data_IF_688469030430
#
_entry.id   IF_688469030430
#
_cell.length_a   1.000
_cell.length_b   1.000
_cell.length_c   1.000
_cell.angle_alpha   90.00
_cell.angle_beta   90.00
_cell.angle_gamma   90.00
#
_symmetry.space_group_name_H-M   'P 1'
#
loop_
_entity.id
_entity.type
_entity.pdbx_description
1 polymer ?
#
# COMPACT_ATOMS: atom_id res chain seq x y z
N UNK A 1 -12.28 1.12 -17.01
CA UNK A 1 -10.99 1.48 -16.59
C UNK A 1 -10.97 3.39 -16.95
N UNK A 2 -11.29 4.20 -15.78
CA UNK A 2 -11.21 5.56 -16.63
C UNK A 2 -9.61 5.75 -16.19
N UNK A 3 -9.09 6.45 -17.31
CA UNK A 3 -7.98 6.85 -17.04
C UNK A 3 -7.47 8.49 -16.52
N UNK A 4 -6.63 8.57 -15.55
CA UNK A 4 -6.50 9.16 -14.67
C UNK A 4 -5.88 10.55 -15.46
N UNK A 5 -5.71 11.75 -15.52
CA UNK A 5 -5.10 12.54 -15.96
C UNK A 5 -4.35 13.79 -14.83
N UNK A 6 -3.22 14.02 -14.94
CA UNK A 6 -2.50 14.52 -13.81
C UNK A 6 -3.59 16.02 -13.95
N UNK A 7 -4.14 16.67 -14.39
CA UNK A 7 -4.53 17.98 -13.76
C UNK A 7 -6.29 17.70 -13.83
N UNK A 8 -6.39 16.76 -13.91
CA UNK A 8 -7.96 16.65 -13.89
C UNK A 8 -8.61 15.78 -12.45
N UNK A 9 -7.95 14.83 -12.00
CA UNK A 9 -7.96 14.14 -11.36
C UNK A 9 -7.67 14.18 -9.71
N UNK A 10 -8.42 15.38 -9.47
CA UNK A 10 -8.29 16.26 -7.87
C UNK A 10 -9.65 14.93 -7.20
N UNK A 11 -9.23 15.76 -5.76
CA UNK A 11 -10.00 14.90 -4.64
C UNK A 11 -11.44 15.20 -5.30
N UNK A 12 -11.88 16.41 -5.42
CA UNK A 12 -12.92 16.73 -5.75
C UNK A 12 -13.77 16.14 -6.82
N UNK A 13 -12.89 15.72 -8.52
CA UNK A 13 -13.10 15.38 -9.39
C UNK A 13 -13.59 13.50 -9.45
N UNK A 14 -12.72 13.17 -8.07
CA UNK A 14 -13.14 11.74 -7.84
C UNK A 14 -13.89 11.55 -7.28
N UNK A 15 -14.58 12.51 -6.70
CA UNK A 15 -15.97 12.85 -5.65
C UNK A 15 -16.83 12.68 -6.52
N UNK A 16 -16.82 13.40 -7.87
CA UNK A 16 -17.79 13.45 -8.71
C UNK A 16 -17.84 12.57 -9.47
N UNK A 17 -16.81 11.66 -9.58
CA UNK A 17 -17.22 10.50 -10.42
C UNK A 17 -17.44 9.51 -9.75
N UNK A 18 -17.19 9.38 -8.20
CA UNK A 18 -17.35 8.53 -7.33
C UNK A 18 -19.41 8.42 -7.70
N UNK A 19 -19.91 9.79 -6.94
CA UNK A 19 -21.24 10.45 -7.32
C UNK A 19 -22.11 9.71 -8.84
N UNK A 20 -21.44 10.29 -9.71
CA UNK A 20 -21.47 9.99 -10.89
C UNK A 20 -22.24 8.25 -11.30
N UNK A 21 -21.29 7.69 -10.57
CA UNK A 21 -20.81 5.94 -10.89
C UNK A 21 -22.15 5.10 -9.71
N UNK A 22 -22.24 5.72 -9.13
CA UNK A 22 -23.47 5.31 -8.27
C UNK A 22 -24.89 5.99 -8.78
N UNK A 23 -24.94 7.10 -9.49
CA UNK A 23 -26.60 7.58 -9.96
C UNK A 23 -26.47 6.79 -10.98
N UNK A 24 -25.53 5.77 -12.02
CA UNK A 24 -25.52 5.20 -13.20
C UNK A 24 -26.00 3.88 -13.08
N UNK A 25 -25.03 3.58 -11.71
CA UNK A 25 -24.57 1.92 -11.65
C UNK A 25 -25.97 1.93 -10.50
N UNK A 26 -26.32 2.52 -9.95
CA UNK A 26 -27.95 1.86 -8.94
C UNK A 26 -26.90 0.69 -7.42
N UNK A 27 -27.46 0.13 -7.16
CA UNK A 27 -27.49 -0.86 -5.94
C UNK A 27 -25.79 -1.43 -5.50
N UNK A 28 -25.42 -1.32 -7.08
CA UNK A 28 -23.65 -1.88 -7.30
C UNK A 28 -22.63 -1.74 -6.21
N UNK A 29 -22.66 -2.39 -5.60
CA UNK A 29 -21.06 -1.71 -5.03
C UNK A 29 -19.54 -1.56 -5.97
N UNK A 30 -19.30 -0.53 -5.38
CA UNK A 30 -17.95 0.10 -6.08
C UNK A 30 -16.78 0.31 -5.02
N UNK A 31 -15.78 -0.32 -5.39
CA UNK A 31 -14.46 0.26 -4.90
C UNK A 31 -13.60 1.17 -5.76
N UNK A 32 -13.06 1.79 -5.70
CA UNK A 32 -12.07 2.48 -5.48
C UNK A 32 -10.58 2.51 -5.80
N UNK A 33 -9.75 2.13 -6.52
CA UNK A 33 -8.78 2.25 -7.25
C UNK A 33 -8.00 3.33 -7.55
N UNK A 34 -6.62 4.06 -6.70
CA UNK A 34 -6.36 5.18 -7.10
C UNK A 34 -4.06 4.67 -7.31
N UNK A 35 -4.32 4.77 -8.63
CA UNK A 35 -3.18 4.44 -8.55
C UNK A 35 -2.25 5.81 -9.79
N UNK A 36 -1.58 6.36 -8.83
CA UNK A 36 -0.73 6.00 -7.50
C UNK A 36 -0.86 7.65 -6.60
N UNK A 37 -1.05 7.48 -5.48
CA UNK A 37 -1.23 8.62 -4.32
C UNK A 37 -0.78 9.95 -5.17
N UNK A 38 0.77 10.10 -5.36
CA UNK A 38 1.33 11.20 -5.66
C UNK A 38 1.11 11.62 -6.72
N UNK A 39 0.38 11.01 -7.90
CA UNK A 39 0.16 11.96 -8.60
C UNK A 39 -1.28 12.32 -8.70
N UNK A 40 -2.10 12.37 -7.94
CA UNK A 40 -3.42 13.18 -7.81
C UNK A 40 -2.68 14.69 -7.45
N UNK A 41 -3.44 15.51 -8.11
CA UNK A 41 -3.24 17.27 -8.46
C UNK A 41 -4.41 17.60 -7.53
N UNK A 42 -3.07 18.77 -6.03
CA UNK A 42 -4.06 19.41 -5.69
C UNK A 42 -3.57 20.76 -6.06
N UNK A 43 -5.02 21.76 -6.12
CA UNK A 43 -4.96 22.88 -6.33
C UNK A 43 -5.26 23.98 -5.45
N UNK A 44 -4.75 25.02 -4.65
CA UNK A 44 -3.29 25.57 -5.53
C UNK A 44 -1.99 24.06 -4.84
N UNK A 45 -1.42 24.24 -5.51
CA UNK A 45 -0.06 23.19 -5.16
C UNK A 45 0.62 23.33 -3.59
N UNK A 46 0.38 22.42 -2.80
CA UNK A 46 1.40 22.89 -1.45
C UNK A 46 2.71 23.23 -1.59
N UNK A 47 3.06 24.27 -0.71
CA UNK A 47 4.78 24.00 -0.20
C UNK A 47 5.71 23.13 -0.48
N UNK A 48 5.01 21.83 0.11
CA UNK A 48 5.90 20.47 0.19
C UNK A 48 4.75 19.81 0.01
N UNK A 49 5.67 18.22 -0.17
CA UNK A 49 4.95 17.29 -0.56
C UNK A 49 4.49 16.40 0.50
N UNK A 50 4.75 16.65 2.00
CA UNK A 50 4.15 15.78 2.79
C UNK A 50 2.96 16.61 2.99
N UNK A 51 2.55 17.65 3.37
CA UNK A 51 1.15 18.79 2.59
C UNK A 51 0.51 18.51 1.66
N UNK A 52 1.06 17.69 0.68
CA UNK A 52 -0.05 17.39 -0.32
C UNK A 52 -0.10 15.97 -0.26
N UNK A 53 0.78 15.19 0.05
CA UNK A 53 0.11 13.54 0.81
C UNK A 53 -0.77 13.75 1.31
N UNK A 54 -0.70 15.04 3.19
CA UNK A 54 -1.83 14.92 4.04
C UNK A 54 -3.11 15.01 3.23
N UNK A 55 -3.07 16.62 2.60
CA UNK A 55 -4.57 16.98 1.93
C UNK A 55 -5.34 15.44 1.07
N UNK A 56 -4.31 15.09 -0.12
CA UNK A 56 -4.95 13.99 -0.37
C UNK A 56 -5.58 12.60 0.41
N UNK A 57 -4.68 12.35 1.20
CA UNK A 57 -5.37 11.13 2.17
C UNK A 57 -6.46 11.56 3.00
N UNK A 58 -6.75 12.82 3.44
CA UNK A 58 -7.96 13.28 3.95
C UNK A 58 -8.79 13.53 3.13
N UNK A 59 -8.73 13.84 2.02
CA UNK A 59 -9.70 13.69 0.45
C UNK A 59 -10.56 12.44 0.48
N UNK A 60 -9.47 11.23 0.34
CA UNK A 60 -9.69 10.14 -0.04
C UNK A 60 -10.70 9.45 1.26
N UNK A 61 -10.25 9.51 2.45
CA UNK A 61 -10.91 9.29 3.99
C UNK A 61 -12.30 10.01 3.48
N UNK A 62 -12.39 11.33 3.47
CA UNK A 62 -14.02 11.73 3.51
C UNK A 62 -14.68 11.15 2.30
N UNK A 63 -14.22 11.02 0.95
CA UNK A 63 -15.21 10.52 0.24
C UNK A 63 -15.39 8.94 0.69
N UNK A 64 -14.32 8.14 1.22
CA UNK A 64 -14.77 6.72 1.43
C UNK A 64 -15.56 6.69 2.75
N UNK A 65 -15.97 7.55 3.31
CA UNK A 65 -16.99 7.99 4.59
C UNK A 65 -18.16 8.40 4.27
N UNK A 66 -18.15 10.22 3.49
CA UNK A 66 -19.30 10.15 2.88
C UNK A 66 -19.94 9.92 1.97
N UNK A 67 -19.72 9.06 1.15
CA UNK A 67 -19.87 8.08 -0.17
C UNK A 67 -19.92 6.22 0.51
N UNK A 68 -20.05 6.18 1.21
CA UNK A 68 -19.94 4.90 1.62
C UNK A 68 -18.83 3.53 0.79
N UNK A 69 -18.44 3.81 0.65
CA UNK A 69 -17.10 3.65 -0.89
C UNK A 69 -15.99 3.05 -0.29
N UNK A 70 -15.41 2.22 -0.08
CA UNK A 70 -13.64 1.60 -0.08
C UNK A 70 -12.83 2.11 -1.42
N UNK A 71 -12.00 3.08 -0.55
CA UNK A 71 -10.89 3.60 -1.16
C UNK A 71 -9.51 2.75 -0.95
N UNK A 72 -8.96 2.08 -2.22
CA UNK A 72 -7.72 1.89 -2.48
C UNK A 72 -6.67 2.66 -3.01
N UNK A 73 -5.38 3.09 -2.00
CA UNK A 73 -4.31 3.72 -2.70
C UNK A 73 -3.01 2.95 -3.01
N UNK A 74 -2.33 2.96 -4.46
CA UNK A 74 -1.13 2.58 -4.29
C UNK A 74 -0.28 3.69 -3.75
N UNK A 75 0.85 3.58 -2.60
CA UNK A 75 1.52 4.34 -2.27
C UNK A 75 3.04 4.35 -2.35
N UNK A 76 3.52 5.34 -2.79
CA UNK A 76 5.47 5.04 -3.24
C UNK A 76 6.02 4.81 -2.01
N UNK A 77 6.90 4.27 -1.79
CA UNK A 77 8.27 4.79 -0.79
C UNK A 77 8.87 5.88 -0.45
N UNK A 78 9.60 6.45 0.01
CA UNK A 78 9.97 8.01 0.25
C UNK A 78 11.47 7.35 -0.19
N UNK A 79 13.09 8.15 -0.13
CA UNK A 79 14.19 8.16 -0.20
C UNK A 79 15.04 7.13 0.64
N UNK A 80 14.18 7.15 1.96
CA UNK A 80 15.23 5.78 2.95
C UNK A 80 14.40 4.60 2.33
N UNK A 81 13.05 4.45 2.20
CA UNK A 81 12.14 3.23 1.94
C UNK A 81 12.83 2.41 0.52
N UNK A 82 13.30 3.32 -0.52
CA UNK A 82 14.04 2.60 -1.35
C UNK A 82 15.52 2.09 -1.00
N UNK A 83 16.08 2.47 -0.11
CA UNK A 83 17.46 1.34 0.56
C UNK A 83 17.02 0.52 1.30
N UNK A 84 15.88 0.75 2.47
CA UNK A 84 15.77 -0.14 3.00
C UNK A 84 15.88 -1.71 2.78
N UNK A 85 16.32 -2.10 3.95
CA UNK A 85 16.19 -3.71 3.39
C UNK A 85 14.70 -4.48 3.31
N UNK A 86 14.24 -4.13 4.40
CA UNK A 86 12.60 -4.19 4.46
C UNK A 86 11.61 -3.42 4.68
N UNK A 87 10.87 -2.85 3.59
CA UNK A 87 10.39 -1.58 3.76
C UNK A 87 8.91 -1.77 4.38
N UNK A 88 8.82 -0.78 5.24
CA UNK A 88 7.67 -0.48 6.71
C UNK A 88 7.03 0.61 6.32
N UNK A 89 6.20 1.23 7.27
CA UNK A 89 5.06 2.08 7.21
C UNK A 89 5.73 3.35 7.44
N UNK A 90 6.45 3.12 8.30
CA UNK A 90 7.11 4.66 8.21
C UNK A 90 8.40 5.10 7.55
N UNK A 91 8.53 4.11 6.30
CA UNK A 91 8.83 4.72 4.79
C UNK A 91 8.35 5.11 4.32
N UNK A 92 6.85 5.13 3.55
CA UNK A 92 5.91 5.41 2.96
C UNK A 92 6.18 7.35 2.99
N UNK A 93 5.95 7.87 1.75
CA UNK A 93 5.66 9.39 1.12
C UNK A 93 4.64 9.91 2.22
N UNK A 94 5.24 10.71 3.24
CA UNK A 94 3.46 10.91 4.08
C UNK A 94 3.23 10.28 5.34
N UNK A 95 4.13 8.88 5.69
CA UNK A 95 4.27 7.92 6.25
C UNK A 95 3.12 8.50 7.58
N UNK A 96 3.12 9.72 8.07
CA UNK A 96 2.61 10.54 9.50
C UNK A 96 1.13 10.42 8.99
N UNK A 97 0.95 11.37 8.24
CA UNK A 97 -0.70 10.80 7.62
C UNK A 97 -1.56 9.84 7.33
N UNK A 98 -0.55 9.19 6.54
CA UNK A 98 -1.64 7.66 5.80
C UNK A 98 -1.47 6.80 7.12
N UNK A 99 -0.10 6.85 8.00
CA UNK A 99 -0.63 5.99 9.59
C UNK A 99 -1.86 6.65 10.07
N UNK A 100 -2.34 8.01 10.16
CA UNK A 100 -3.15 8.27 10.88
C UNK A 100 -4.18 8.07 10.45
N UNK A 101 -4.96 7.96 9.13
CA UNK A 101 -6.13 8.41 8.35
C UNK A 101 -6.26 7.03 7.49
N UNK A 102 -5.06 6.02 7.40
CA UNK A 102 -5.45 4.77 6.43
C UNK A 102 -6.31 3.94 7.80
N UNK A 103 -7.03 3.08 7.32
CA UNK A 103 -7.79 2.29 8.22
C UNK A 103 -7.05 0.84 8.05
N UNK A 104 -6.45 0.27 7.16
CA UNK A 104 -5.19 -0.83 6.29
C UNK A 104 -4.47 -0.12 5.72
N UNK A 105 -3.35 -0.96 6.15
CA UNK A 105 -2.12 -0.65 5.48
C UNK A 105 -1.32 -2.08 5.31
N UNK A 106 -0.81 -2.45 3.91
CA UNK A 106 -0.05 -3.42 3.48
C UNK A 106 1.01 -3.27 3.01
N UNK A 107 1.98 -3.83 3.44
CA UNK A 107 3.17 -3.42 2.12
C UNK A 107 3.92 -4.77 1.48
N UNK A 108 4.07 -4.43 0.29
CA UNK A 108 4.55 -5.65 -0.04
C UNK A 108 6.42 -5.63 0.01
N UNK A 109 7.03 -6.70 0.37
CA UNK A 109 8.48 -7.17 0.40
C UNK A 109 8.97 -8.47 -0.60
N UNK A 110 9.84 -8.03 -1.17
CA UNK A 110 10.20 -9.45 -1.50
C UNK A 110 10.85 -10.60 -0.76
N UNK A 111 10.48 -11.39 -0.97
CA UNK A 111 10.82 -12.42 0.30
C UNK A 111 11.97 -13.26 1.00
N UNK A 112 13.12 -13.09 -0.65
CA UNK A 112 14.68 -13.37 -0.90
C UNK A 112 15.02 -12.15 0.02
N UNK A 113 15.01 -11.22 -0.21
CA UNK A 113 15.25 -10.18 0.46
C UNK A 113 15.49 -9.47 1.76
N UNK A 114 13.87 -10.21 2.56
CA UNK A 114 13.66 -9.69 3.46
C UNK A 114 13.66 -11.17 4.60
N UNK A 115 13.99 -12.26 4.02
CA UNK A 115 14.38 -13.20 5.13
C UNK A 115 15.88 -13.06 5.42
N UNK A 116 15.83 -13.49 6.99
CA UNK A 116 17.31 -13.36 7.96
C UNK A 116 18.25 -13.72 7.16
N UNK A 117 19.44 -13.90 7.36
CA UNK A 117 20.67 -15.14 6.77
C UNK A 117 20.37 -15.89 7.48
N UNK A 118 20.16 -15.92 8.58
CA UNK A 118 20.16 -17.66 9.17
C UNK A 118 19.31 -18.53 8.87
N UNK A 119 18.18 -18.28 8.21
CA UNK A 119 17.14 -19.25 7.51
C UNK A 119 17.93 -19.70 6.04
N UNK A 120 18.71 -18.70 5.60
CA UNK A 120 19.75 -18.88 4.03
C UNK A 120 20.38 -19.93 4.64
N UNK A 121 21.59 -19.85 5.66
CA UNK A 121 22.87 -20.11 5.64
C UNK A 121 22.54 -21.72 5.99
N UNK A 122 21.45 -22.07 6.36
CA UNK A 122 21.33 -24.24 6.61
C UNK A 122 20.46 -24.51 4.80
N UNK A 123 20.57 -23.81 4.04
CA UNK A 123 19.95 -24.31 2.94
C UNK A 123 19.56 -23.25 1.76
N UNK A 124 20.84 -23.38 1.08
CA UNK A 124 20.63 -22.03 -0.10
C UNK A 124 19.95 -22.50 -1.26
N UNK A 125 19.34 -23.45 -1.65
CA UNK A 125 19.07 -24.01 -2.65
C UNK A 125 17.45 -24.06 -2.05
N UNK A 126 16.45 -23.82 -1.02
CA UNK A 126 15.28 -23.35 -0.66
C UNK A 126 15.45 -21.79 -0.87
N UNK A 127 16.48 -21.43 -0.24
CA UNK A 127 16.58 -19.61 -0.33
C UNK A 127 16.46 -19.09 -1.85
N UNK A 128 16.71 -19.70 -3.01
CA UNK A 128 16.80 -19.74 -4.03
C UNK A 128 15.15 -19.41 -4.76
N UNK A 129 13.92 -20.21 -3.89
CA UNK A 129 12.81 -20.51 -4.54
C UNK A 129 12.48 -18.92 -3.26
N UNK A 130 12.62 -18.65 -3.22
CA UNK A 130 12.13 -16.95 -2.19
C UNK A 130 12.07 -16.04 -2.95
N UNK A 131 12.50 -15.96 -4.52
CA UNK A 131 12.52 -15.19 -5.56
C UNK A 131 10.99 -15.22 -6.05
N UNK A 132 10.51 -16.71 -5.92
CA UNK A 132 9.05 -16.66 -6.66
C UNK A 132 7.90 -15.99 -5.87
N UNK A 133 8.05 -15.51 -4.39
CA UNK A 133 7.63 -15.24 -3.01
C UNK A 133 7.24 -13.89 -2.66
N UNK A 134 6.65 -13.35 -2.79
CA UNK A 134 5.87 -11.71 -1.75
C UNK A 134 5.78 -12.09 -0.48
N UNK A 135 6.04 -11.02 0.43
CA UNK A 135 5.20 -11.28 1.48
C UNK A 135 4.49 -9.71 1.76
N UNK A 136 3.20 -10.17 2.19
CA UNK A 136 2.31 -9.25 2.37
C UNK A 136 2.66 -8.87 4.04
N UNK A 137 2.77 -7.99 4.57
CA UNK A 137 2.98 -7.39 5.86
C UNK A 137 1.07 -6.21 6.14
N UNK A 138 0.58 -6.95 7.12
CA UNK A 138 -0.32 -6.45 7.50
C UNK A 138 0.20 -5.01 8.77
N UNK A 139 0.92 -4.33 8.11
CA UNK A 139 1.35 -2.79 9.00
C UNK A 139 0.20 -1.86 10.34
N UNK A 140 -0.86 -2.23 9.22
CA UNK A 140 -2.11 -1.63 10.46
C UNK A 140 -3.34 -2.34 10.23
N UNK A 141 -4.15 -2.91 11.03
CA UNK A 141 -5.24 -2.62 10.85
C UNK A 141 -6.67 -2.57 11.61
N UNK A 142 -7.62 -1.34 11.28
CA UNK A 142 -7.78 -0.76 12.81
C UNK A 142 -8.80 -2.03 12.93
N UNK A 143 -9.49 -2.78 12.20
CA UNK A 143 -10.92 -3.39 12.65
C UNK A 143 -10.10 -4.71 12.55
N UNK A 144 -8.77 -5.05 12.95
CA UNK A 144 -8.77 -6.69 13.49
C UNK A 144 -6.95 -6.72 13.80
N UNK A 145 -6.52 -8.01 13.15
CA UNK A 145 -5.01 -8.30 13.77
C UNK A 145 -4.11 -7.59 13.02
N UNK A 146 -3.30 -6.54 13.30
CA UNK A 146 -2.10 -6.23 12.78
C UNK A 146 -0.42 -6.71 13.03
N UNK A 147 0.68 -6.83 12.16
CA UNK A 147 2.06 -7.13 12.53
C UNK A 147 1.69 -8.61 12.22
N UNK A 148 0.55 -9.09 11.41
CA UNK A 148 0.85 -10.04 10.41
C UNK A 148 1.44 -10.20 8.92
N UNK A 149 2.83 -11.25 8.99
CA UNK A 149 3.21 -11.70 7.89
C UNK A 149 2.75 -12.20 6.85
N UNK A 150 2.12 -12.23 5.56
CA UNK A 150 1.50 -13.15 4.84
C UNK A 150 2.53 -13.62 3.58
N UNK A 151 2.53 -14.36 3.30
CA UNK A 151 3.50 -14.68 1.80
C UNK A 151 2.71 -15.08 0.45
N UNK A 152 2.81 -15.05 -0.05
CA UNK A 152 2.20 -15.21 -1.63
C UNK A 152 2.87 -15.63 -2.99
N UNK A 153 2.96 -16.91 -3.50
CA UNK A 153 3.78 -17.29 -4.49
C UNK A 153 3.55 -16.10 -6.14
N UNK A 154 4.19 -16.09 -6.50
CA UNK A 154 4.13 -15.40 -7.76
C UNK A 154 3.93 -15.79 -8.82
N UNK A 155 2.73 -15.63 -9.51
CA UNK A 155 2.53 -16.08 -10.78
C UNK A 155 2.54 -14.65 -11.48
N UNK A 156 3.77 -13.98 -11.72
CA UNK A 156 3.92 -13.24 -12.64
C UNK A 156 4.02 -13.46 -14.33
N UNK A 157 3.88 -14.54 -14.71
CA UNK A 157 3.61 -14.36 -16.20
C UNK A 157 2.47 -14.43 -16.80
N UNK A 158 1.47 -14.71 -15.41
CA UNK A 158 0.12 -13.88 -15.56
C UNK A 158 -0.46 -12.76 -14.95
N UNK A 159 0.78 -12.04 -14.55
CA UNK A 159 0.33 -10.55 -13.32
C UNK A 159 -0.77 -10.98 -12.33
N UNK A 160 -0.78 -12.07 -11.93
CA UNK A 160 -1.05 -12.38 -10.67
C UNK A 160 -0.13 -13.40 -9.40
N UNK A 161 -0.88 -13.15 -8.22
CA UNK A 161 -0.30 -14.22 -7.26
C UNK A 161 -0.94 -15.44 -6.75
N UNK A 162 -0.80 -16.28 -6.62
CA UNK A 162 -1.68 -17.73 -6.07
C UNK A 162 -2.20 -16.98 -5.09
N UNK A 163 -3.83 -16.56 -4.85
CA UNK A 163 -4.60 -16.52 -3.95
C UNK A 163 -4.49 -17.73 -2.17
N UNK A 164 -4.41 -18.99 -2.35
CA UNK A 164 -3.93 -19.51 -1.37
C UNK A 164 -3.09 -18.79 -0.11
N UNK A 165 -2.23 -18.57 -0.29
CA UNK A 165 -1.26 -17.71 0.50
C UNK A 165 -0.80 -18.31 1.72
N UNK A 166 0.07 -17.82 3.02
CA UNK A 166 0.15 -18.80 4.23
C UNK A 166 0.40 -17.57 5.22
N UNK A 167 0.77 -17.99 6.21
CA UNK A 167 1.66 -17.13 7.28
C UNK A 167 3.19 -17.26 7.28
N UNK A 168 4.17 -16.20 6.70
CA UNK A 168 5.34 -16.46 7.28
C UNK A 168 6.00 -17.20 7.88
N UNK A 169 6.77 -18.40 7.46
CA UNK A 169 7.20 -19.50 9.05
C UNK A 169 8.97 -18.47 9.14
N UNK A 170 9.72 -18.00 8.19
CA UNK A 170 10.89 -17.59 8.47
C UNK A 170 11.11 -16.70 9.23
N UNK A 171 12.18 -16.15 9.80
CA UNK A 171 12.75 -15.38 10.81
C UNK A 171 13.01 -14.07 9.59
N UNK A 172 11.95 -12.80 9.80
CA UNK A 172 12.57 -11.53 8.54
C UNK A 172 13.23 -11.02 9.48
N UNK A 173 14.09 -10.16 8.68
CA UNK A 173 15.02 -8.97 9.15
C UNK A 173 13.83 -7.80 9.80
N UNK A 174 14.29 -7.40 10.78
CA UNK A 174 13.92 -5.71 11.70
C UNK A 174 14.69 -5.34 11.62
N UNK A 175 14.52 -3.77 11.02
CA UNK A 175 15.41 -2.96 11.62
C UNK A 175 14.80 -2.32 13.07
N UNK A 176 15.55 -2.44 14.14
CA UNK A 176 15.41 -2.13 15.08
C UNK A 176 15.75 -0.53 15.37
N UNK A 177 15.04 0.39 15.80
CA UNK A 177 15.16 0.81 15.95
C UNK A 177 16.18 1.45 17.19
N UNK A 178 17.35 1.23 17.09
CA UNK A 178 18.46 2.09 17.90
C UNK A 178 18.33 3.35 18.53
N UNK A 179 17.24 3.97 19.41
CA UNK A 179 17.43 5.44 19.79
C UNK A 179 18.68 5.19 20.48
N UNK A 180 19.77 5.80 20.19
CA UNK A 180 20.84 6.58 20.64
C UNK A 180 20.48 7.72 20.89
#
# INVERSE_FOLDING_TARGET
MLRGSQTASTIDNIRKLVQQHRDLSGDRRLVVFVDYMQKVPQVPEPENEAEKVTYIVNGLKDIALSEEVPMVSIVAADKDGLKASRLRNFHLRGSSAINYEADVILILNEKYHIVAKVNIEFNPYQAQRFRDWVIVSVEKNRGGQDNVDLEFEKHFEYSCFDPSGRTVQEKLIEERLYND
#
